data_IF_262564415430
#
_entry.id   IF_262564415430
#
_cell.length_a   1.000
_cell.length_b   1.000
_cell.length_c   1.000
_cell.angle_alpha   90.00
_cell.angle_beta   90.00
_cell.angle_gamma   90.00
#
_symmetry.space_group_name_H-M   'P 1'
#
loop_
_entity.id
_entity.type
_entity.pdbx_description
1 polymer ?
#
# COMPACT_ATOMS: atom_id res chain seq x y z
N UNK A 1 -22.38 40.80 10.78
CA UNK A 1 -21.43 38.78 10.15
C UNK A 1 -19.82 39.29 9.04
N UNK A 2 -18.88 39.36 10.09
CA UNK A 2 -17.63 39.41 9.46
C UNK A 2 -17.20 38.57 8.24
N UNK A 3 -17.23 39.26 6.67
CA UNK A 3 -16.75 38.49 5.80
C UNK A 3 -15.27 38.16 6.06
N UNK A 4 -14.90 36.77 4.90
CA UNK A 4 -14.03 35.80 5.64
C UNK A 4 -12.53 36.60 4.90
N UNK A 5 -12.82 38.35 4.41
CA UNK A 5 -11.27 39.14 4.11
C UNK A 5 -11.31 39.65 5.53
N UNK A 6 -11.58 39.78 6.44
CA UNK A 6 -11.39 40.85 7.95
C UNK A 6 -10.21 39.54 8.78
N UNK A 7 -10.01 38.21 8.37
CA UNK A 7 -9.07 38.04 9.70
C UNK A 7 -7.68 38.18 9.68
N UNK A 8 -7.10 38.86 10.36
CA UNK A 8 -5.74 39.09 10.57
C UNK A 8 -4.52 38.39 9.89
N UNK A 9 -3.83 38.89 9.20
CA UNK A 9 -3.10 38.01 8.29
C UNK A 9 -2.24 37.07 9.63
N UNK A 10 -2.15 37.40 10.40
CA UNK A 10 -1.45 36.71 11.93
C UNK A 10 -2.39 35.23 12.44
N UNK A 11 -3.82 35.36 12.50
CA UNK A 11 -4.65 34.28 12.67
C UNK A 11 -4.76 33.49 11.41
N UNK A 12 -4.47 33.70 10.42
CA UNK A 12 -4.41 32.56 8.92
C UNK A 12 -2.83 31.90 9.15
N UNK A 13 -2.18 32.71 9.50
CA UNK A 13 -0.72 32.30 9.58
C UNK A 13 -0.77 31.34 10.62
N UNK A 14 -1.18 31.46 12.13
CA UNK A 14 -1.39 30.48 13.19
C UNK A 14 -1.99 29.52 13.38
N UNK A 15 -3.36 29.66 12.52
CA UNK A 15 -3.91 28.56 12.13
C UNK A 15 -3.61 27.56 11.29
N UNK A 16 -2.91 27.72 9.91
CA UNK A 16 -2.02 27.01 9.57
C UNK A 16 -0.95 26.67 9.68
N UNK A 17 -0.08 27.14 10.47
CA UNK A 17 1.06 26.47 11.44
C UNK A 17 0.38 25.55 12.25
N UNK A 18 -0.61 25.87 13.01
CA UNK A 18 -0.82 24.41 14.00
C UNK A 18 -1.54 23.65 13.09
N UNK A 19 -2.51 23.49 11.84
CA UNK A 19 -2.81 22.14 10.75
C UNK A 19 -1.54 21.79 10.38
N UNK A 20 -0.73 22.56 10.10
CA UNK A 20 0.68 21.46 9.65
C UNK A 20 1.40 21.12 10.79
N UNK A 21 1.44 21.53 11.79
CA UNK A 21 2.33 20.90 13.01
C UNK A 21 1.17 19.66 13.58
N UNK A 22 -0.22 19.78 13.21
CA UNK A 22 -0.94 18.42 13.69
C UNK A 22 -0.68 17.21 12.38
N UNK A 23 -0.96 18.07 11.22
CA UNK A 23 -0.53 16.59 10.16
C UNK A 23 1.01 16.04 10.65
N UNK A 24 1.87 16.99 10.49
CA UNK A 24 3.66 15.97 10.85
C UNK A 24 3.35 15.18 11.92
N UNK A 25 2.71 15.39 13.26
CA UNK A 25 2.60 14.96 14.50
C UNK A 25 1.62 13.40 13.93
N UNK A 26 0.24 13.48 13.26
CA UNK A 26 -0.05 12.35 12.66
C UNK A 26 0.74 11.87 11.66
N UNK A 27 1.54 12.30 10.96
CA UNK A 27 2.40 11.47 10.02
C UNK A 27 2.97 11.02 10.56
N UNK A 28 3.98 11.64 11.37
CA UNK A 28 5.09 10.79 12.45
C UNK A 28 4.40 9.78 13.36
N UNK A 29 3.38 9.88 13.39
CA UNK A 29 2.85 8.58 14.42
C UNK A 29 2.45 7.38 13.84
N UNK A 30 2.22 7.78 12.56
CA UNK A 30 2.21 6.97 11.57
C UNK A 30 2.59 5.97 10.75
N UNK A 31 4.12 6.71 10.60
CA UNK A 31 5.24 6.41 10.09
C UNK A 31 6.55 5.72 10.64
N UNK A 32 6.51 6.72 11.94
CA UNK A 32 7.88 6.79 12.41
C UNK A 32 7.60 5.79 13.92
N UNK A 33 6.51 6.13 14.27
CA UNK A 33 5.36 5.65 15.82
C UNK A 33 5.25 3.95 15.50
N UNK A 34 4.96 3.55 14.29
CA UNK A 34 5.14 2.40 14.03
C UNK A 34 6.25 1.72 14.35
N UNK A 35 7.35 1.98 13.63
CA UNK A 35 8.57 1.67 13.53
C UNK A 35 9.40 1.91 15.34
N UNK A 36 9.49 2.89 15.54
CA UNK A 36 9.19 3.26 17.19
C UNK A 36 9.14 1.96 17.88
N UNK A 37 7.52 1.44 18.06
CA UNK A 37 6.68 0.38 18.73
C UNK A 37 7.01 -0.98 18.10
N UNK A 38 8.21 -1.00 17.16
CA UNK A 38 8.50 -2.84 16.84
C UNK A 38 8.83 -3.28 18.22
N UNK A 39 8.33 -4.57 18.01
CA UNK A 39 8.79 -5.61 19.04
C UNK A 39 8.04 -7.10 18.84
N UNK A 40 8.74 -8.09 18.63
CA UNK A 40 8.01 -9.10 19.14
C UNK A 40 7.41 -9.48 19.63
N UNK A 41 6.03 -10.22 19.38
CA UNK A 41 4.70 -10.71 20.12
C UNK A 41 4.42 -11.92 19.73
N UNK A 42 4.34 -13.20 20.35
CA UNK A 42 3.98 -13.93 20.06
C UNK A 42 4.39 -14.11 18.43
N UNK A 43 5.98 -14.29 18.19
CA UNK A 43 5.94 -14.79 16.81
C UNK A 43 6.17 -16.22 16.37
N UNK A 44 4.91 -16.56 15.69
CA UNK A 44 5.20 -18.20 15.57
C UNK A 44 6.23 -18.98 15.12
N UNK A 45 7.16 -19.63 15.63
CA UNK A 45 8.02 -20.30 15.26
C UNK A 45 7.50 -22.48 15.31
N UNK A 46 8.49 -22.87 14.67
CA UNK A 46 7.81 -24.48 14.57
C UNK A 46 9.46 -25.07 15.38
N UNK A 47 9.69 -25.99 15.98
CA UNK A 47 10.72 -26.86 16.03
C UNK A 47 10.62 -28.42 15.93
N UNK A 48 11.13 -28.77 14.65
CA UNK A 48 11.04 -30.23 14.45
C UNK A 48 11.62 -31.22 15.05
N UNK A 49 11.22 -32.62 15.36
CA UNK A 49 12.05 -33.28 15.89
C UNK A 49 11.69 -34.95 14.83
N UNK A 50 12.86 -35.45 14.12
CA UNK A 50 12.24 -36.74 13.49
C UNK A 50 12.03 -37.79 14.78
N UNK A 51 11.16 -39.08 14.14
CA UNK A 51 10.89 -40.40 14.98
C UNK A 51 12.20 -40.77 15.55
N UNK A 52 12.96 -40.82 14.81
CA UNK A 52 14.41 -41.10 14.93
C UNK A 52 15.89 -40.38 16.01
N UNK A 53 15.13 -39.21 16.40
CA UNK A 53 15.73 -38.02 16.91
C UNK A 53 16.29 -38.55 18.21
N UNK A 54 17.53 -38.51 18.94
CA UNK A 54 17.65 -38.89 20.14
C UNK A 54 17.57 -38.61 21.59
N UNK A 55 17.09 -39.31 22.71
CA UNK A 55 16.07 -38.48 23.82
C UNK A 55 16.74 -37.40 24.29
N UNK A 56 18.17 -36.95 24.05
CA UNK A 56 18.41 -35.40 24.21
C UNK A 56 17.67 -34.36 23.57
N UNK A 57 17.71 -34.51 21.87
CA UNK A 57 17.12 -33.21 21.00
C UNK A 57 15.55 -33.56 21.27
N UNK A 58 14.85 -34.17 21.78
CA UNK A 58 13.64 -34.68 22.30
C UNK A 58 13.22 -33.73 23.41
N UNK A 59 13.69 -34.16 24.24
CA UNK A 59 13.64 -33.13 25.58
C UNK A 59 14.25 -31.63 25.16
N UNK A 60 14.97 -31.38 24.32
CA UNK A 60 15.10 -29.83 23.98
C UNK A 60 13.68 -29.29 23.13
N UNK A 61 13.14 -30.25 21.99
CA UNK A 61 11.89 -29.68 21.79
C UNK A 61 11.00 -29.37 22.68
N UNK A 62 10.62 -30.20 24.01
CA UNK A 62 9.49 -30.44 24.69
C UNK A 62 9.89 -29.33 25.89
N UNK A 63 11.10 -28.97 26.41
CA UNK A 63 11.35 -27.65 26.91
C UNK A 63 10.89 -26.45 25.92
N UNK A 64 11.30 -26.52 24.46
CA UNK A 64 10.89 -25.21 23.99
C UNK A 64 9.06 -25.67 23.79
N UNK A 65 8.76 -26.25 23.33
CA UNK A 65 7.02 -26.68 23.22
C UNK A 65 6.57 -25.13 24.98
N UNK A 66 7.16 -26.46 25.89
CA UNK A 66 6.92 -25.93 27.67
C UNK A 66 7.07 -24.05 27.10
N UNK A 67 7.87 -23.77 26.57
CA UNK A 67 8.73 -22.50 26.98
C UNK A 67 8.16 -20.99 25.84
N UNK A 68 7.15 -21.48 25.76
CA UNK A 68 6.13 -20.27 25.12
C UNK A 68 6.52 -19.31 25.55
N UNK A 69 6.75 -17.61 25.40
CA UNK A 69 6.73 -16.27 26.21
C UNK A 69 5.52 -15.21 25.06
N UNK A 70 5.65 -14.37 26.01
CA UNK A 70 4.81 -13.32 25.11
C UNK A 70 5.25 -12.79 23.79
N UNK A 71 6.72 -13.26 23.49
CA UNK A 71 7.77 -12.92 22.18
C UNK A 71 7.10 -14.33 21.31
N UNK A 72 7.51 -15.86 21.62
CA UNK A 72 7.52 -16.04 20.55
C UNK A 72 6.90 -17.37 21.07
N UNK A 73 5.87 -18.18 20.34
CA UNK A 73 5.05 -19.21 20.64
C UNK A 73 6.13 -20.30 19.53
N UNK A 74 5.94 -21.45 20.33
CA UNK A 74 6.48 -22.85 19.56
C UNK A 74 5.29 -23.53 19.33
N UNK A 75 5.70 -24.21 17.80
CA UNK A 75 4.74 -25.36 17.68
C UNK A 75 5.92 -26.72 17.85
N UNK A 76 5.52 -27.49 18.58
CA UNK A 76 6.43 -28.93 18.25
C UNK A 76 6.10 -29.72 17.33
N UNK A 77 6.95 -30.42 16.54
CA UNK A 77 6.07 -30.87 15.15
C UNK A 77 6.98 -31.96 14.55
N UNK A 78 6.64 -32.60 13.25
CA UNK A 78 7.53 -33.44 12.86
C UNK A 78 8.26 -32.52 11.66
N UNK A 79 9.02 -32.92 11.16
CA UNK A 79 10.35 -31.99 10.13
C UNK A 79 9.09 -31.67 8.09
N UNK A 80 8.61 -33.10 8.68
CA UNK A 80 6.90 -32.91 6.98
C UNK A 80 6.32 -31.27 7.13
N UNK A 81 5.44 -31.98 8.52
CA UNK A 81 4.47 -31.15 9.24
C UNK A 81 5.01 -29.58 9.31
N UNK A 82 6.44 -29.33 9.52
CA UNK A 82 7.19 -28.29 9.97
C UNK A 82 6.90 -26.82 8.54
N UNK A 83 7.65 -28.41 7.70
CA UNK A 83 7.96 -28.04 6.36
C UNK A 83 6.95 -27.35 5.87
N UNK A 84 5.01 -27.85 5.85
CA UNK A 84 4.42 -27.81 5.37
C UNK A 84 3.64 -26.22 6.34
N UNK A 85 4.03 -26.01 7.48
CA UNK A 85 3.75 -25.09 7.78
C UNK A 85 4.48 -23.86 7.68
N UNK A 86 5.64 -23.96 7.21
CA UNK A 86 6.44 -22.93 7.07
C UNK A 86 6.08 -22.32 5.55
N UNK A 87 5.67 -23.56 4.63
CA UNK A 87 4.95 -23.17 3.01
C UNK A 87 3.76 -22.13 3.43
N UNK A 88 2.99 -22.73 4.03
CA UNK A 88 1.49 -21.87 4.64
C UNK A 88 1.73 -20.52 4.99
N UNK A 89 3.17 -19.92 5.30
CA UNK A 89 3.35 -18.82 6.20
C UNK A 89 2.80 -19.13 8.09
N UNK A 90 2.50 -20.09 8.19
CA UNK A 90 1.87 -20.30 9.61
C UNK A 90 3.17 -19.97 10.34
N UNK A 91 4.47 -20.21 10.02
CA UNK A 91 5.39 -19.99 11.33
C UNK A 91 6.20 -19.21 10.43
N UNK A 92 7.69 -18.65 10.69
CA UNK A 92 8.37 -17.59 10.34
C UNK A 92 9.93 -18.23 10.29
N UNK A 93 10.29 -19.42 11.12
CA UNK A 93 11.11 -20.71 11.30
C UNK A 93 10.98 -21.56 11.84
N UNK A 94 11.93 -22.31 11.29
CA UNK A 94 11.96 -23.91 11.86
C UNK A 94 13.67 -24.10 12.14
N UNK A 95 13.92 -24.93 13.87
CA UNK A 95 14.65 -25.01 13.97
C UNK A 95 14.26 -27.22 13.77
N UNK A 96 14.82 -27.66 13.03
CA UNK A 96 15.05 -28.71 12.87
C UNK A 96 15.90 -29.58 13.23
N UNK A 97 15.86 -30.29 13.88
CA UNK A 97 16.67 -31.03 15.37
C UNK A 97 16.52 -32.94 14.58
N UNK A 98 18.20 -33.12 13.80
CA UNK A 98 18.38 -34.17 13.48
C UNK A 98 19.80 -35.14 14.31
N UNK A 99 19.93 -36.15 14.02
CA UNK A 99 20.81 -36.90 14.94
C UNK A 99 22.18 -36.42 14.57
N UNK A 100 22.46 -35.79 13.23
CA UNK A 100 23.78 -35.17 12.73
C UNK A 100 24.23 -33.57 13.05
N UNK A 101 22.85 -33.55 13.76
CA UNK A 101 23.01 -31.61 14.09
C UNK A 101 21.49 -30.79 14.17
N UNK A 102 21.28 -29.39 13.94
CA UNK A 102 20.63 -28.67 14.02
C UNK A 102 20.46 -28.15 12.89
N UNK A 103 19.20 -27.85 11.84
CA UNK A 103 19.48 -26.57 10.90
C UNK A 103 18.00 -25.52 11.16
N UNK A 104 18.28 -24.29 11.09
CA UNK A 104 17.36 -22.96 11.13
C UNK A 104 16.69 -23.39 9.38
N UNK A 105 15.88 -23.65 9.56
CA UNK A 105 15.20 -23.20 8.26
C UNK A 105 13.99 -22.44 7.87
N UNK A 106 13.74 -21.67 7.05
CA UNK A 106 13.66 -20.42 6.67
C UNK A 106 13.07 -20.40 5.46
N UNK A 107 12.05 -19.62 4.79
CA UNK A 107 11.23 -19.58 3.62
C UNK A 107 11.87 -17.92 2.62
N UNK A 108 12.06 -17.70 1.63
CA UNK A 108 11.93 -16.61 0.90
C UNK A 108 10.69 -16.37 1.14
N UNK A 109 9.85 -16.94 0.54
CA UNK A 109 8.29 -16.48 0.44
C UNK A 109 7.14 -16.06 1.60
N UNK A 110 8.38 -16.15 3.04
CA UNK A 110 7.90 -15.56 4.08
C UNK A 110 8.34 -14.30 4.43
N UNK A 111 7.51 -12.82 4.67
CA UNK A 111 7.94 -11.61 4.86
C UNK A 111 9.50 -11.64 5.81
N UNK A 112 10.22 -10.75 5.20
CA UNK A 112 11.29 -10.29 5.46
C UNK A 112 11.81 -10.07 7.01
N UNK A 113 11.20 -9.15 7.46
CA UNK A 113 10.74 -9.00 8.79
C UNK A 113 10.69 -10.12 10.21
N UNK A 114 9.81 -11.08 9.73
CA UNK A 114 9.57 -11.86 10.31
C UNK A 114 10.70 -12.86 10.33
N UNK A 115 11.29 -13.53 9.13
CA UNK A 115 11.66 -14.47 8.84
C UNK A 115 13.68 -14.25 9.57
N UNK A 116 13.97 -12.67 9.50
CA UNK A 116 15.24 -12.20 10.06
C UNK A 116 15.16 -12.50 11.99
N UNK A 117 13.72 -12.04 12.24
CA UNK A 117 13.12 -11.91 13.76
C UNK A 117 13.42 -13.81 14.19
N UNK A 118 12.89 -14.61 13.27
CA UNK A 118 13.07 -16.06 13.61
C UNK A 118 14.51 -16.45 13.51
N UNK A 119 15.12 -15.68 12.26
CA UNK A 119 16.91 -16.16 12.17
C UNK A 119 17.29 -16.29 13.43
N UNK A 120 17.44 -14.67 13.91
CA UNK A 120 17.83 -14.48 15.53
C UNK A 120 17.38 -15.00 16.46
N UNK A 121 16.35 -15.64 17.02
CA UNK A 121 15.68 -16.42 17.91
C UNK A 121 16.13 -17.73 17.67
N UNK A 122 15.88 -18.32 17.02
CA UNK A 122 16.41 -19.89 16.76
C UNK A 122 18.12 -20.32 16.89
N UNK A 123 18.05 -19.16 16.23
CA UNK A 123 20.07 -19.21 16.45
C UNK A 123 20.59 -18.83 18.03
N UNK A 124 19.92 -18.07 18.97
CA UNK A 124 20.20 -18.17 19.95
C UNK A 124 19.67 -18.79 20.70
N UNK A 125 18.71 -19.99 20.47
CA UNK A 125 17.85 -21.37 21.00
C UNK A 125 19.19 -21.94 20.47
N UNK A 126 19.86 -22.52 19.45
CA UNK A 126 20.84 -23.51 18.75
C UNK A 126 21.55 -23.81 19.73
N UNK A 127 22.40 -22.22 20.11
CA UNK A 127 23.44 -21.45 20.48
C UNK A 127 23.15 -22.01 22.10
N UNK A 128 22.63 -21.76 22.73
CA UNK A 128 22.00 -21.78 24.13
C UNK A 128 21.58 -23.41 24.25
N UNK A 129 21.71 -24.51 23.47
CA UNK A 129 21.46 -25.61 23.55
C UNK A 129 22.95 -26.40 23.02
N UNK A 130 23.54 -25.75 22.69
CA UNK A 130 25.30 -26.17 22.70
C UNK A 130 25.11 -26.87 21.58
N UNK A 131 24.22 -26.56 20.13
CA UNK A 131 23.88 -27.14 18.75
C UNK A 131 24.92 -26.08 17.79
N UNK A 132 25.08 -26.93 16.63
CA UNK A 132 25.25 -25.91 15.57
C UNK A 132 24.72 -26.07 14.82
N UNK A 133 23.62 -24.89 14.34
CA UNK A 133 22.95 -25.00 13.41
C UNK A 133 23.38 -24.36 12.14
N UNK A 134 22.96 -25.13 10.92
CA UNK A 134 22.97 -24.47 9.67
C UNK A 134 21.67 -23.84 9.51
N UNK A 135 22.12 -22.45 8.37
CA UNK A 135 20.86 -22.00 8.05
C UNK A 135 20.36 -22.18 6.50
N UNK A 136 19.35 -23.24 6.75
CA UNK A 136 18.50 -23.75 5.32
C UNK A 136 18.06 -22.54 4.65
N UNK A 137 17.69 -22.11 3.69
CA UNK A 137 16.67 -20.93 2.97
C UNK A 137 16.14 -21.76 1.66
N UNK A 138 14.55 -22.11 2.05
CA UNK A 138 13.72 -22.50 0.88
C UNK A 138 13.63 -21.44 0.46
N UNK A 139 12.96 -21.87 -1.10
CA UNK A 139 12.45 -20.58 -2.00
C UNK A 139 13.32 -19.21 -2.06
N UNK A 140 14.93 -19.13 -2.29
CA UNK A 140 15.54 -18.24 -1.86
C UNK A 140 15.35 -17.08 -2.52
N UNK A 141 15.01 -16.06 -2.16
CA UNK A 141 14.82 -14.82 -2.62
C UNK A 141 15.90 -14.05 -2.84
N UNK A 142 16.40 -13.88 -3.88
CA UNK A 142 17.51 -12.93 -4.13
C UNK A 142 17.40 -11.18 -3.35
N UNK A 143 18.14 -10.46 -3.39
CA UNK A 143 17.65 -9.12 -2.99
C UNK A 143 16.55 -8.60 -3.45
N UNK A 144 16.98 -8.26 -4.58
CA UNK A 144 15.87 -7.80 -5.59
C UNK A 144 14.30 -8.69 -5.41
N UNK A 145 13.91 -9.48 -5.29
CA UNK A 145 12.98 -10.51 -4.81
C UNK A 145 12.42 -9.86 -3.75
N UNK A 146 13.57 -9.70 -2.69
CA UNK A 146 13.27 -8.65 -1.48
C UNK A 146 12.13 -7.83 -1.42
N UNK A 147 12.50 -7.26 -2.02
CA UNK A 147 12.15 -5.32 -2.51
C UNK A 147 11.12 -5.29 -3.35
N UNK A 148 10.82 -6.09 -4.39
CA UNK A 148 9.99 -6.05 -5.58
C UNK A 148 8.43 -6.20 -5.04
N UNK A 149 8.24 -6.83 -4.32
CA UNK A 149 6.49 -6.48 -3.46
C UNK A 149 6.29 -5.16 -3.04
N UNK A 150 7.36 -5.01 -2.34
CA UNK A 150 6.59 -3.72 -1.52
C UNK A 150 6.88 -2.82 -2.37
N UNK A 151 7.45 -2.59 -3.57
CA UNK A 151 8.34 -1.88 -4.55
C UNK A 151 7.18 -1.45 -5.63
N UNK A 152 6.54 -3.04 -6.12
CA UNK A 152 5.29 -3.08 -7.21
C UNK A 152 4.39 -2.29 -6.38
N UNK A 153 3.96 -2.21 -5.11
CA UNK A 153 2.89 -2.08 -4.51
C UNK A 153 2.84 -0.27 -4.42
N UNK A 154 4.34 0.38 -4.24
CA UNK A 154 4.20 1.28 -4.05
C UNK A 154 4.32 2.32 -5.76
N UNK A 155 4.52 1.86 -6.79
CA UNK A 155 5.19 2.24 -8.33
C UNK A 155 3.39 2.25 -8.67
N UNK A 156 2.96 1.29 -8.26
CA UNK A 156 1.52 0.74 -9.28
C UNK A 156 0.71 1.92 -8.04
N UNK A 157 0.74 2.40 -7.02
CA UNK A 157 0.37 3.53 -6.38
C UNK A 157 0.20 4.66 -7.09
N UNK A 158 1.74 4.84 -7.15
CA UNK A 158 2.28 6.60 -7.77
C UNK A 158 1.47 6.37 -9.10
N UNK A 159 1.92 5.33 -10.08
CA UNK A 159 1.41 5.35 -11.18
C UNK A 159 -0.05 5.98 -11.49
N UNK A 160 -0.92 5.00 -10.93
CA UNK A 160 -2.64 5.13 -10.56
C UNK A 160 -2.45 6.94 -9.95
N UNK A 161 -2.07 7.55 -9.30
CA UNK A 161 -2.01 8.92 -8.38
C UNK A 161 -1.79 9.43 -9.58
N UNK A 162 -0.80 9.67 -10.51
CA UNK A 162 -0.28 10.17 -11.62
C UNK A 162 -1.68 10.17 -12.65
N UNK A 163 -2.22 9.41 -13.30
CA UNK A 163 -3.20 9.16 -13.85
C UNK A 163 -3.82 9.68 -13.53
N UNK A 164 -4.67 9.76 -11.92
CA UNK A 164 -5.99 9.77 -11.67
C UNK A 164 -5.68 11.46 -11.67
N UNK A 165 -4.57 12.65 -11.32
CA UNK A 165 -4.43 13.86 -11.49
C UNK A 165 -4.55 14.44 -12.70
N UNK A 166 -3.77 13.68 -13.51
CA UNK A 166 -3.97 13.85 -14.92
C UNK A 166 -5.27 13.90 -15.29
N UNK A 167 -6.41 13.16 -15.19
CA UNK A 167 -7.29 12.90 -15.26
C UNK A 167 -8.36 14.13 -14.96
N UNK A 168 -8.38 14.26 -13.31
CA UNK A 168 -8.43 15.36 -13.14
C UNK A 168 -8.71 16.53 -14.15
N UNK A 169 -7.36 17.04 -14.19
CA UNK A 169 -7.70 18.08 -15.48
C UNK A 169 -7.60 18.52 -16.59
N UNK A 170 -7.55 17.22 -17.48
CA UNK A 170 -8.12 16.66 -18.61
C UNK A 170 -8.84 16.24 -18.98
N UNK A 171 -9.83 15.12 -18.46
CA UNK A 171 -10.59 14.36 -18.78
C UNK A 171 -11.94 14.92 -17.95
N UNK A 172 -12.60 15.98 -17.17
CA UNK A 172 -13.46 16.16 -16.31
C UNK A 172 -14.83 15.97 -16.59
N UNK A 173 -14.90 16.32 -18.33
CA UNK A 173 -15.88 16.28 -18.75
C UNK A 173 -15.72 15.04 -20.37
N UNK A 174 -14.86 14.33 -20.28
CA UNK A 174 -14.74 13.34 -21.11
C UNK A 174 -16.05 12.17 -20.67
N UNK A 175 -16.50 11.25 -21.94
CA UNK A 175 -17.49 10.23 -21.39
C UNK A 175 -17.07 9.30 -20.73
N UNK A 176 -17.81 8.64 -20.21
CA UNK A 176 -17.39 7.33 -19.25
C UNK A 176 -16.54 6.84 -20.05
N UNK A 177 -16.70 6.11 -21.28
CA UNK A 177 -16.10 5.44 -21.70
C UNK A 177 -14.71 5.79 -22.00
N UNK A 178 -14.28 6.76 -22.04
CA UNK A 178 -12.73 7.40 -22.69
C UNK A 178 -12.29 7.11 -20.82
N UNK A 179 -13.06 7.33 -19.85
CA UNK A 179 -12.52 7.27 -18.61
C UNK A 179 -11.76 6.08 -18.33
N UNK A 180 -13.20 4.69 -18.20
CA UNK A 180 -12.75 3.75 -18.30
C UNK A 180 -11.35 3.41 -19.17
N UNK A 181 -11.07 3.61 -20.50
CA UNK A 181 -9.86 3.44 -21.44
C UNK A 181 -9.02 3.70 -20.68
N UNK A 182 -8.68 5.48 -20.07
CA UNK A 182 -7.91 5.69 -19.80
C UNK A 182 -7.23 4.97 -18.26
N UNK A 183 -8.21 4.68 -17.46
CA UNK A 183 -8.03 3.68 -16.21
C UNK A 183 -7.09 2.18 -16.47
N UNK A 184 -7.73 1.49 -17.78
CA UNK A 184 -6.91 0.48 -18.01
C UNK A 184 -5.77 0.99 -18.60
N UNK A 185 -5.86 1.72 -19.40
CA UNK A 185 -4.36 2.36 -20.06
C UNK A 185 -3.39 2.51 -18.81
N UNK A 186 -3.75 3.25 -17.92
CA UNK A 186 -2.70 3.78 -16.68
C UNK A 186 -2.56 2.50 -16.01
N UNK A 187 -3.07 1.20 -16.22
CA UNK A 187 -2.93 0.39 -15.52
C UNK A 187 -2.35 -0.78 -16.25
N UNK A 188 -2.63 -0.99 -17.24
CA UNK A 188 -1.50 -1.51 -18.03
C UNK A 188 -0.17 -1.63 -18.66
N UNK A 189 -0.08 0.05 -18.39
CA UNK A 189 1.40 0.27 -18.86
C UNK A 189 1.66 0.77 -17.19
N UNK A 190 1.08 0.79 -16.07
CA UNK A 190 1.78 0.61 -15.12
C UNK A 190 2.25 -0.61 -14.01
N UNK A 191 1.73 -1.94 -14.79
CA UNK A 191 2.11 -2.95 -14.75
C UNK A 191 3.33 -3.46 -15.81
N UNK A 192 3.06 -2.72 -16.80
CA UNK A 192 4.00 -2.68 -18.06
C UNK A 192 5.57 -2.35 -17.56
N UNK A 193 5.52 -1.00 -17.25
CA UNK A 193 6.42 -0.48 -16.43
C UNK A 193 7.36 -0.97 -14.70
N UNK A 194 6.60 -1.65 -14.18
CA UNK A 194 6.78 -2.78 -13.15
C UNK A 194 7.33 -3.60 -13.52
N UNK A 195 6.73 -4.57 -14.61
CA UNK A 195 7.34 -5.72 -14.37
C UNK A 195 8.98 -5.45 -16.12
N UNK A 196 9.09 -4.18 -16.58
CA UNK A 196 10.29 -3.59 -17.27
C UNK A 196 10.98 -3.78 -16.02
N UNK A 197 10.98 -2.98 -14.66
CA UNK A 197 11.75 -2.65 -13.71
C UNK A 197 12.32 -4.05 -12.82
N UNK A 198 11.56 -4.61 -13.09
CA UNK A 198 11.94 -5.99 -12.38
C UNK A 198 12.83 -6.50 -13.45
N UNK A 199 12.53 -7.16 -14.58
CA UNK A 199 13.62 -7.32 -15.53
C UNK A 199 14.58 -6.67 -15.40
N UNK A 200 14.70 -5.34 -15.07
CA UNK A 200 16.12 -4.68 -15.26
C UNK A 200 16.71 -4.72 -13.72
N UNK A 201 16.03 -5.32 -12.88
CA UNK A 201 16.49 -5.34 -11.32
C UNK A 201 17.44 -6.69 -11.42
N UNK A 202 16.22 -7.58 -11.62
CA UNK A 202 16.60 -9.04 -11.78
C UNK A 202 16.57 -9.72 -12.62
N UNK A 203 16.66 -9.90 -13.79
CA UNK A 203 15.84 -11.04 -14.70
C UNK A 203 15.22 -12.46 -14.52
N UNK A 204 16.07 -12.74 -13.64
CA UNK A 204 15.24 -14.13 -12.75
C UNK A 204 14.15 -14.07 -12.56
N UNK A 205 13.46 -13.35 -11.95
CA UNK A 205 12.26 -13.38 -11.19
C UNK A 205 11.08 -13.60 -12.16
N UNK A 206 10.48 -15.09 -11.49
CA UNK A 206 9.64 -15.25 -12.52
C UNK A 206 7.89 -14.45 -12.95
N UNK A 207 7.80 -13.68 -14.01
CA UNK A 207 7.06 -12.70 -14.17
C UNK A 207 6.00 -13.33 -14.85
N UNK A 208 5.35 -14.86 -15.03
CA UNK A 208 4.76 -15.40 -14.98
C UNK A 208 3.59 -14.55 -14.88
N UNK A 209 2.60 -15.01 -15.82
CA UNK A 209 0.84 -14.73 -15.74
C UNK A 209 -0.05 -14.55 -14.76
N UNK A 210 0.07 -15.12 -13.84
CA UNK A 210 -0.26 -14.90 -12.13
C UNK A 210 0.34 -14.16 -11.47
N UNK A 211 1.48 -13.82 -11.73
CA UNK A 211 2.27 -12.32 -11.26
C UNK A 211 1.93 -11.20 -11.98
N UNK A 212 1.85 -11.32 -12.75
CA UNK A 212 1.32 -10.31 -14.57
C UNK A 212 0.07 -9.91 -14.23
N UNK A 213 -0.80 -10.97 -14.07
CA UNK A 213 -2.62 -11.03 -13.70
C UNK A 213 -2.79 -10.38 -12.45
N UNK A 214 -1.71 -10.97 -11.26
CA UNK A 214 -2.36 -10.11 -9.81
C UNK A 214 -1.78 -8.71 -9.85
N UNK A 215 -0.55 -8.30 -10.53
CA UNK A 215 -0.16 -6.74 -10.42
C UNK A 215 -1.31 -6.24 -10.85
N UNK A 216 -1.81 -6.42 -12.18
CA UNK A 216 -2.87 -6.06 -13.22
C UNK A 216 -4.23 -6.01 -12.28
N UNK A 217 -4.58 -6.50 -11.31
CA UNK A 217 -5.98 -6.16 -10.56
C UNK A 217 -5.29 -5.22 -9.26
N UNK A 218 -4.21 -5.54 -9.00
CA UNK A 218 -4.03 -4.91 -7.92
C UNK A 218 -3.82 -3.06 -8.82
N UNK A 219 -2.97 -2.77 -9.80
CA UNK A 219 -3.03 -1.79 -10.52
C UNK A 219 -4.77 -1.45 -11.09
N UNK A 220 -5.21 -1.93 -11.64
CA UNK A 220 -6.62 -1.48 -12.34
C UNK A 220 -6.95 -0.95 -10.70
N UNK A 221 -7.47 -1.57 -9.41
CA UNK A 221 -7.85 -1.29 -8.22
C UNK A 221 -7.76 -0.11 -7.20
N UNK A 222 -6.33 0.12 -7.37
CA UNK A 222 -5.58 1.62 -7.52
C UNK A 222 -5.82 2.52 -7.91
N UNK A 223 -5.84 2.44 -9.58
CA UNK A 223 -6.48 3.73 -10.36
C UNK A 223 -7.72 3.84 -10.48
N UNK A 224 -8.68 2.76 -9.89
CA UNK A 224 -10.44 2.92 -9.60
C UNK A 224 -10.48 3.75 -8.68
N UNK A 225 -9.89 3.24 -7.46
CA UNK A 225 -10.70 4.11 -6.10
C UNK A 225 -9.71 5.10 -6.31
N UNK A 226 -8.58 5.60 -6.62
CA UNK A 226 -7.88 6.77 -6.75
C UNK A 226 -8.88 7.64 -7.83
N UNK A 227 -9.56 7.33 -8.77
CA UNK A 227 -10.12 8.02 -10.12
C UNK A 227 -11.36 8.49 -8.99
N UNK A 228 -12.00 7.31 -8.74
CA UNK A 228 -13.36 7.74 -7.87
C UNK A 228 -13.14 9.22 -6.63
N UNK A 229 -11.86 8.96 -5.71
CA UNK A 229 -11.60 9.67 -4.86
C UNK A 229 -11.25 11.06 -5.31
N UNK A 230 -10.68 11.15 -6.47
CA UNK A 230 -10.67 12.23 -7.49
C UNK A 230 -11.84 12.98 -7.56
N UNK A 231 -12.32 12.66 -8.19
CA UNK A 231 -13.81 12.48 -9.22
C UNK A 231 -14.76 13.14 -7.88
N UNK A 232 -14.62 12.91 -6.91
CA UNK A 232 -15.58 13.23 -5.66
C UNK A 232 -15.38 14.04 -5.08
N UNK A 233 -13.84 14.31 -4.32
CA UNK A 233 -12.77 15.20 -3.89
C UNK A 233 -12.06 16.24 -4.83
N UNK A 234 -11.52 15.87 -5.94
CA UNK A 234 -11.12 17.06 -6.70
C UNK A 234 -9.76 16.54 -6.09
N UNK A 235 -8.82 17.94 -6.26
CA UNK A 235 -7.33 17.62 -5.34
C UNK A 235 -7.53 17.19 -4.35
N UNK A 236 -8.73 17.73 -3.57
CA UNK A 236 -8.64 17.21 -1.62
C UNK A 236 -8.02 15.96 -1.72
N UNK A 237 -8.58 14.97 -2.79
CA UNK A 237 -8.60 13.35 -2.25
C UNK A 237 -6.90 13.49 -1.50
N UNK A 238 -5.82 14.71 -2.23
CA UNK A 238 -4.49 14.08 -1.51
C UNK A 238 -4.72 14.38 -0.33
N UNK A 239 -4.79 14.65 0.00
CA UNK A 239 -5.22 14.84 2.34
C UNK A 239 -5.71 13.43 2.56
N UNK A 240 -6.02 12.20 1.58
CA UNK A 240 -6.48 10.80 1.83
C UNK A 240 -5.15 10.03 1.72
N UNK A 241 -5.16 10.17 -0.05
CA UNK A 241 -4.45 8.87 -0.60
C UNK A 241 -3.10 9.64 -0.41
N UNK A 242 -2.53 11.01 0.27
CA UNK A 242 -1.05 10.59 0.35
C UNK A 242 -0.68 10.21 1.68
N UNK A 243 -1.28 10.73 2.96
CA UNK A 243 -0.68 9.73 4.19
C UNK A 243 -0.64 8.15 3.58
N UNK A 244 -1.95 7.56 3.15
CA UNK A 244 -2.34 5.97 2.80
C UNK A 244 -0.75 5.76 2.28
N UNK A 245 -0.28 6.67 1.35
CA UNK A 245 1.10 6.22 0.61
C UNK A 245 1.94 6.13 2.10
N UNK A 246 2.24 6.94 2.28
CA UNK A 246 3.37 7.44 3.32
C UNK A 246 3.53 6.30 4.26
N UNK A 247 2.47 5.59 4.99
CA UNK A 247 2.40 4.54 6.07
C UNK A 247 2.47 3.41 5.55
N UNK A 248 2.58 3.38 4.18
CA UNK A 248 2.37 1.87 3.51
C UNK A 248 3.76 1.34 3.66
N UNK A 249 4.79 1.61 3.39
CA UNK A 249 5.89 1.14 3.92
C UNK A 249 6.08 0.75 5.26
N UNK A 250 5.89 1.47 5.98
CA UNK A 250 5.91 1.18 7.17
C UNK A 250 5.05 0.13 8.09
N UNK A 251 3.52 -0.22 7.15
CA UNK A 251 3.10 -1.16 7.13
C UNK A 251 2.93 -2.31 6.90
N UNK A 252 2.70 -2.31 5.31
CA UNK A 252 3.20 -3.39 4.57
C UNK A 252 4.40 -3.89 4.62
N UNK A 253 5.37 -3.25 4.82
CA UNK A 253 6.87 -4.21 5.20
C UNK A 253 7.13 -5.30 6.72
N UNK A 254 6.14 -4.84 7.57
CA UNK A 254 6.00 -5.94 8.33
C UNK A 254 5.20 -6.94 8.80
N UNK A 255 5.39 -7.48 9.78
CA UNK A 255 4.60 -9.04 10.02
C UNK A 255 3.28 -7.97 11.40
N UNK A 256 2.50 -8.99 11.34
CA UNK A 256 1.39 -8.63 12.72
C UNK A 256 1.91 -8.80 14.00
N UNK A 257 3.11 -9.64 14.37
CA UNK A 257 3.83 -10.08 15.71
C UNK A 257 4.61 -9.08 16.29
N UNK A 258 4.80 -8.29 14.88
CA UNK A 258 6.27 -7.14 14.92
C UNK A 258 5.51 -6.02 15.50
N UNK A 259 4.09 -5.31 15.48
CA UNK A 259 3.46 -4.03 15.34
C UNK A 259 2.71 -4.17 16.48
N UNK A 260 2.38 -3.40 17.17
CA UNK A 260 1.82 -2.81 17.96
C UNK A 260 0.04 -2.96 17.86
N UNK A 261 -0.21 -3.94 19.44
CA UNK A 261 -1.81 -4.21 18.74
C UNK A 261 -2.29 -2.81 18.40
N UNK A 262 -2.28 -1.54 18.53
CA UNK A 262 -2.63 -0.93 17.96
C UNK A 262 -2.70 0.06 17.01
N UNK A 263 -1.70 -0.42 16.21
CA UNK A 263 -1.06 -0.13 14.76
C UNK A 263 -1.56 -1.75 13.70
N UNK A 264 -1.73 -2.53 14.45
CA UNK A 264 -2.09 -3.90 13.73
C UNK A 264 -4.02 -3.43 13.41
N UNK A 265 -4.10 -3.78 14.74
CA UNK A 265 -6.16 -3.13 14.48
C UNK A 265 -6.09 -1.99 13.57
N UNK A 266 -5.69 -0.56 13.69
CA UNK A 266 -5.81 0.60 13.04
C UNK A 266 -5.52 0.57 11.58
N UNK A 267 -4.30 0.25 11.43
CA UNK A 267 -3.73 0.50 10.13
C UNK A 267 -3.08 -1.39 9.41
N UNK A 268 -2.68 -1.87 10.20
CA UNK A 268 -2.34 -3.24 9.38
C UNK A 268 -3.10 -3.88 8.39
N UNK A 269 -4.91 -4.15 9.41
CA UNK A 269 -5.80 -4.95 9.73
C UNK A 269 -6.53 -4.96 8.09
N UNK A 270 -6.16 -3.72 7.39
CA UNK A 270 -7.16 -3.20 6.58
C UNK A 270 -6.23 -2.34 5.17
N UNK A 271 -5.30 -2.05 5.77
CA UNK A 271 -4.33 -1.53 4.83
C UNK A 271 -3.88 -2.24 3.21
N UNK A 272 -4.63 -1.63 2.05
CA UNK A 272 -4.29 -2.40 1.02
C UNK A 272 -2.97 -2.89 0.24
N UNK A 273 -2.30 -2.30 0.79
CA UNK A 273 -0.40 -2.63 0.71
C UNK A 273 0.35 -3.43 0.81
N UNK A 274 -0.80 -4.12 2.37
CA UNK A 274 0.11 -5.30 2.78
C UNK A 274 -0.85 -6.58 1.81
N UNK A 275 -1.73 -6.29 1.44
CA UNK A 275 -2.64 -7.67 0.87
C UNK A 275 -1.64 -7.55 -0.96
N UNK A 276 -1.39 -6.20 -1.47
CA UNK A 276 -0.20 -6.59 -2.43
C UNK A 276 0.81 -7.33 -2.45
N UNK A 277 1.42 -6.49 -1.16
CA UNK A 277 2.81 -7.06 -0.95
C UNK A 277 2.87 -8.39 -0.48
N UNK A 278 1.96 -9.10 0.38
CA UNK A 278 2.20 -10.33 0.77
C UNK A 278 1.86 -11.34 -0.58
N UNK A 279 0.99 -10.95 -1.42
CA UNK A 279 0.45 -11.63 -2.39
C UNK A 279 1.19 -11.87 -3.51
N UNK A 280 1.99 -10.82 -3.46
CA UNK A 280 2.94 -10.62 -4.84
C UNK A 280 4.59 -11.56 -4.45
N UNK A 281 4.65 -11.28 -3.10
CA UNK A 281 5.50 -11.93 -2.34
C UNK A 281 5.19 -13.60 -2.24
N UNK A 282 4.53 -14.18 -2.31
CA UNK A 282 3.82 -15.78 -2.48
C UNK A 282 4.16 -16.11 -3.53
N UNK A 283 3.68 -15.17 -5.10
CA UNK A 283 3.93 -15.77 -6.27
C UNK A 283 4.91 -15.47 -6.77
N UNK A 284 6.50 -14.58 -6.42
CA UNK A 284 7.39 -14.27 -6.83
C UNK A 284 8.60 -15.85 -6.04
N UNK A 285 7.84 -16.16 -5.32
CA UNK A 285 8.46 -17.48 -4.82
C UNK A 285 7.97 -18.34 -4.89
N UNK A 286 6.93 -19.08 -5.95
CA UNK A 286 6.11 -20.15 -6.44
C UNK A 286 4.84 -20.73 -5.37
N UNK A 287 5.03 -19.68 -4.60
CA UNK A 287 3.64 -19.88 -3.66
C UNK A 287 2.00 -19.54 -5.00
N UNK A 288 1.21 -19.84 -3.74
CA UNK A 288 -0.45 -19.04 -3.92
C UNK A 288 -0.72 -18.11 -3.48
N UNK A 289 -1.86 -17.03 -3.76
CA UNK A 289 -2.55 -16.20 -3.57
C UNK A 289 -3.60 -16.40 -2.63
N UNK A 290 -3.83 -15.71 -1.30
CA UNK A 290 -5.03 -16.10 -0.68
C UNK A 290 -6.38 -16.14 -1.43
N UNK A 291 -6.99 -15.84 -1.13
CA UNK A 291 -8.92 -15.98 -1.59
C UNK A 291 -8.94 -14.34 -0.96
N UNK A 292 -8.44 -13.94 0.20
CA UNK A 292 -8.52 -12.21 0.99
C UNK A 292 -7.82 -11.28 0.46
N UNK A 293 -6.51 -11.94 0.03
CA UNK A 293 -5.85 -11.03 -0.79
C UNK A 293 -6.28 -10.19 -2.17
N UNK A 294 -6.86 -11.84 -2.54
CA UNK A 294 -7.73 -11.12 -4.51
C UNK A 294 -9.09 -10.49 -4.03
N UNK A 295 -9.86 -10.81 -3.18
CA UNK A 295 -10.87 -10.17 -3.08
C UNK A 295 -11.27 -8.88 -2.48
N UNK A 296 -10.27 -8.78 -2.27
CA UNK A 296 -9.09 -6.94 -1.27
C UNK A 296 -9.88 -6.10 -2.49
N UNK A 297 -8.59 -6.70 -3.59
CA UNK A 297 -8.59 -5.57 -4.68
C UNK A 297 -9.63 -6.13 -5.45
N UNK A 298 -10.41 -6.86 -5.85
CA UNK A 298 -11.44 -7.33 -6.71
C UNK A 298 -12.47 -5.98 -5.62
N UNK A 299 -12.87 -6.07 -4.47
CA UNK A 299 -13.91 -5.12 -4.05
C UNK A 299 -13.86 -3.66 -4.09
N UNK A 300 -11.86 -3.55 -3.44
CA UNK A 300 -11.77 -1.98 -4.12
C UNK A 300 -12.24 -1.37 -5.95
N UNK A 301 -11.63 -2.02 -6.60
CA UNK A 301 -12.26 -2.09 -8.09
C UNK A 301 -13.64 -1.57 -7.99
N UNK A 302 -14.36 -2.79 -7.80
CA UNK A 302 -15.69 -2.88 -7.83
C UNK A 302 -16.07 -1.45 -7.53
N UNK A 303 -15.95 -1.12 -6.16
CA UNK A 303 -16.51 -0.03 -5.66
C UNK A 303 -15.77 1.40 -6.30
N UNK A 304 -14.68 1.24 -6.74
CA UNK A 304 -14.06 2.47 -7.61
C UNK A 304 -14.77 2.77 -8.82
N UNK A 305 -15.17 1.66 -9.82
CA UNK A 305 -15.83 1.33 -10.85
C UNK A 305 -17.28 2.24 -10.69
N UNK A 306 -17.98 1.69 -9.36
CA UNK A 306 -19.58 2.03 -9.09
C UNK A 306 -19.40 3.56 -8.84
N UNK A 307 -18.42 3.79 -7.73
CA UNK A 307 -18.45 5.26 -8.04
C UNK A 307 -17.99 6.23 -9.07
N UNK A 308 -17.01 5.73 -10.01
CA UNK A 308 -16.54 6.34 -11.09
C UNK A 308 -17.87 6.49 -12.38
N UNK A 309 -18.84 5.39 -12.20
CA UNK A 309 -20.25 5.22 -12.84
C UNK A 309 -21.02 6.06 -12.45
N UNK A 310 -21.29 6.19 -11.62
CA UNK A 310 -22.59 6.65 -10.81
C UNK A 310 -22.42 8.43 -11.58
N UNK A 311 -23.41 8.74 -12.10
CA UNK A 311 -23.80 10.20 -12.74
C UNK A 311 -23.51 10.81 -12.00
N UNK A 312 -22.51 12.52 -12.02
CA UNK A 312 -21.91 13.40 -10.81
C UNK A 312 -23.83 14.35 -10.59
N UNK A 313 -24.08 14.87 -9.81
CA UNK A 313 -24.58 16.10 -9.62
C UNK A 313 -24.51 16.88 -10.35
N UNK A 314 -24.80 16.62 -11.56
CA UNK A 314 -24.75 18.56 -12.39
C UNK A 314 -25.23 19.32 -11.06
N UNK A 315 -24.54 20.27 -10.40
CA UNK A 315 -24.90 21.57 -9.91
C UNK A 315 -24.27 21.22 -8.34
N UNK A 316 -23.67 21.91 -8.42
CA UNK A 316 -23.31 22.34 -6.82
C UNK A 316 -22.26 23.15 -7.03
N UNK A 317 -22.13 24.82 -7.37
CA UNK A 317 -21.35 25.65 -7.40
C UNK A 317 -21.66 26.40 -9.22
N UNK A 318 -21.84 27.43 -8.95
CA UNK A 318 -22.91 28.30 -10.50
C UNK A 318 -21.89 28.75 -10.98
N UNK A 319 -22.17 28.40 -12.61
CA UNK A 319 -21.72 29.58 -13.72
C UNK A 319 -23.10 29.13 -14.17
N UNK A 320 -24.87 29.27 -14.36
CA UNK A 320 -25.30 28.82 -15.65
C UNK A 320 -24.26 29.51 -16.45
N UNK A 321 -23.93 28.58 -17.93
CA UNK A 321 -23.21 28.93 -19.34
C UNK A 321 -24.87 29.59 -19.65
N UNK A 322 -24.61 30.88 -19.38
CA UNK A 322 -25.31 31.80 -20.31
C UNK A 322 -24.98 31.59 -21.87
N UNK A 323 -26.15 31.27 -22.70
CA UNK A 323 -25.73 30.84 -23.79
C UNK A 323 -25.01 32.11 -24.72
N UNK A 324 -23.66 31.50 -25.45
CA UNK A 324 -23.23 32.63 -26.06
C UNK A 324 -24.23 33.24 -26.94
N UNK A 325 -24.77 34.05 -26.93
CA UNK A 325 -25.52 34.97 -27.84
C UNK A 325 -24.68 35.07 -28.86
N UNK A 326 -24.91 34.45 -30.29
CA UNK A 326 -24.13 34.52 -31.92
C UNK A 326 -23.97 36.32 -31.98
N UNK A 327 -23.59 37.37 -31.18
CA UNK A 327 -23.53 38.53 -31.78
C UNK A 327 -22.63 39.64 -30.92
N UNK A 328 -21.32 39.08 -31.55
CA UNK A 328 -19.77 39.92 -30.80
C UNK A 328 -19.92 41.25 -30.60
N UNK A 329 -21.19 41.67 -29.35
CA UNK A 329 -20.88 42.47 -29.07
C UNK A 329 -20.23 42.78 -27.00
N UNK A 330 -18.93 43.06 -27.26
CA UNK A 330 -18.60 42.97 -25.95
C UNK A 330 -19.40 44.45 -25.13
N UNK A 331 -20.07 44.20 -24.28
CA UNK A 331 -20.40 45.42 -23.70
C UNK A 331 -19.32 45.35 -22.81
N UNK A 332 -18.66 47.04 -23.31
CA UNK A 332 -18.04 47.39 -22.62
C UNK A 332 -18.29 48.12 -21.56
N UNK A 333 -18.01 48.22 -20.15
CA UNK A 333 -18.88 48.83 -19.28
C UNK A 333 -18.16 50.17 -19.03
N UNK A 334 -19.05 51.19 -19.54
CA UNK A 334 -18.96 53.04 -19.98
C UNK A 334 -19.67 53.49 -18.75
N UNK A 335 -19.36 53.36 -17.19
CA UNK A 335 -19.73 54.25 -16.17
C UNK A 335 -20.10 55.73 -17.38
N UNK A 336 -21.67 55.26 -17.16
CA UNK A 336 -22.91 56.79 -17.26
C UNK A 336 -22.43 57.96 -16.82
N UNK A 337 -20.96 58.24 -16.08
CA UNK A 337 -20.97 59.64 -15.28
C UNK A 337 -20.27 60.06 -15.94
N UNK A 338 -19.74 59.67 -17.20
CA UNK A 338 -18.81 60.60 -18.43
C UNK A 338 -19.47 60.86 -19.21
N UNK A 339 -20.38 61.98 -19.70
CA UNK A 339 -21.07 62.15 -20.62
C UNK A 339 -20.71 63.50 -21.02
N UNK A 340 -19.40 63.01 -21.19
CA UNK A 340 -19.40 65.31 -21.81
C UNK A 340 -20.34 65.69 -23.08
N UNK A 341 -20.67 67.21 -23.05
CA UNK A 341 -21.36 67.34 -23.36
C UNK A 341 -21.10 68.23 -25.59
N UNK A 342 -22.25 67.88 -26.31
CA UNK A 342 -21.93 69.02 -27.08
C UNK A 342 -21.35 68.63 -28.34
N UNK A 343 -21.58 67.91 -29.34
CA UNK A 343 -21.22 68.23 -30.95
C UNK A 343 -21.93 68.58 -31.63
N UNK A 344 -22.36 69.80 -31.62
CA UNK A 344 -23.90 69.89 -32.79
C UNK A 344 -23.38 69.41 -34.14
N UNK A 345 -24.33 68.60 -34.81
CA UNK A 345 -23.92 68.72 -36.20
C UNK A 345 -25.14 69.90 -37.16
N UNK A 346 -24.22 70.76 -37.65
CA UNK A 346 -24.93 71.95 -38.23
C UNK A 346 -25.15 71.24 -39.53
N UNK A 347 -26.60 71.23 -40.17
CA UNK A 347 -27.12 70.38 -41.70
C UNK A 347 -27.29 72.55 -41.81
N UNK A 348 -26.98 72.39 -43.25
CA UNK A 348 -27.53 73.69 -44.28
C UNK A 348 -26.56 73.75 -45.64
N UNK A 349 -27.24 73.36 -46.34
CA UNK A 349 -28.66 73.23 -46.90
C UNK A 349 -28.02 72.22 -48.18
#
# INVERSE_FOLDING_TARGET
MATPQDRPPAAVAVVTAVVGALVALVLGLLTFGVQATVHPREVPLAVAVGADAPPPLRAVADKLGAASTAEVVWRVTTPEEARGLLAAQDVYGVLELAPGGASIVLSGAVNPSGTQVAQQVLAGVAQGAGLRAEVVTVNPASAAGRTAPLAASALLWVAGLVAGAAFVRLVRRAAVWTRLLGALSAAVLGVGVVAGFFAVWDSSLPLGWDVLGYLGLVAAAFVLVQAALLRLLGLRAMAVLGPLYLMAPAVAGQVPELLDPVYRAVLWSWTPFRFSTEGLRALLQGGVVDGAQVWVFVGLAVVGLVVLLVPGKAGLGGEEAQPDLADGVVDVGVDEADRLPGAERQHAP
#
